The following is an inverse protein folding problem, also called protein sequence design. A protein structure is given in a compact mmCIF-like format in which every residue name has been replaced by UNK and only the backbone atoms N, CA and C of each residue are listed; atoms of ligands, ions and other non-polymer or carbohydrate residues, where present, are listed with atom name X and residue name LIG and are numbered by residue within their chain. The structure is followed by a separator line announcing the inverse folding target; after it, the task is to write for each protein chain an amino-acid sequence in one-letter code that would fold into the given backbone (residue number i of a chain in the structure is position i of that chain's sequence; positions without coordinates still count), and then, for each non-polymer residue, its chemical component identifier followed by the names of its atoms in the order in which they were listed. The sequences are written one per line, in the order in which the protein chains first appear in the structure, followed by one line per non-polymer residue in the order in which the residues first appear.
data_IF_620299220057
#
_entry.id   IF_620299220057
#
_cell.length_a   1.000
_cell.length_b   1.000
_cell.length_c   1.000
_cell.angle_alpha   90.00
_cell.angle_beta   90.00
_cell.angle_gamma   90.00
#
_symmetry.space_group_name_H-M   'P 1'
#
loop_
_entity.id
_entity.type
_entity.pdbx_description
1 polymer ?
#
# COMPACT_ATOMS: atom_id res chain seq x y z
N UNK A 1 -5.69 3.53 -7.01
CA UNK A 1 -5.30 4.98 -6.81
C UNK A 1 -6.10 6.48 -6.41
N UNK A 2 -7.16 6.43 -5.44
CA UNK A 2 -8.07 7.06 -5.29
C UNK A 2 -7.06 8.54 -5.72
N UNK A 3 -8.55 9.21 -6.39
CA UNK A 3 -8.58 11.19 -6.29
C UNK A 3 -9.59 11.55 -7.14
N UNK A 4 -9.94 12.69 -7.17
CA UNK A 4 -10.00 13.60 -7.24
C UNK A 4 -10.18 14.86 -7.72
N UNK A 5 -9.79 16.21 -7.59
CA UNK A 5 -10.49 17.26 -8.05
C UNK A 5 -11.31 18.54 -8.64
N UNK A 6 -11.32 19.55 -7.81
CA UNK A 6 -11.75 20.75 -8.48
C UNK A 6 -11.01 21.87 -7.10
N UNK A 7 -11.12 23.21 -7.98
CA UNK A 7 -10.17 24.01 -7.31
C UNK A 7 -10.28 25.49 -8.57
N UNK A 8 -10.70 26.70 -8.26
CA UNK A 8 -10.98 27.38 -9.46
C UNK A 8 -10.86 29.03 -8.67
N UNK A 9 -10.54 30.25 -9.58
CA UNK A 9 -10.08 31.78 -9.19
C UNK A 9 -9.48 32.24 -10.46
N UNK A 10 -10.25 33.16 -11.54
CA UNK A 10 -11.46 33.65 -10.74
C UNK A 10 -12.10 34.00 -11.87
N UNK A 11 -13.60 34.47 -11.80
CA UNK A 11 -14.67 34.95 -12.64
C UNK A 11 -14.67 35.12 -14.30
N UNK A 12 -15.62 33.65 -14.57
CA UNK A 12 -16.97 34.24 -14.78
C UNK A 12 -17.91 32.86 -14.92
N UNK A 13 -19.07 33.38 -14.72
CA UNK A 13 -19.74 32.51 -14.61
C UNK A 13 -20.33 31.06 -15.64
N UNK A 14 -19.20 29.60 -15.45
CA UNK A 14 -20.11 28.47 -15.80
C UNK A 14 -19.46 27.10 -14.86
N UNK A 15 -20.00 26.04 -14.83
CA UNK A 15 -19.96 25.33 -14.00
C UNK A 15 -18.97 24.37 -14.54
N UNK A 16 -17.95 23.96 -14.07
CA UNK A 16 -16.92 23.10 -13.87
C UNK A 16 -17.07 21.42 -13.34
N UNK A 17 -17.84 21.08 -14.10
CA UNK A 17 -18.42 19.32 -13.83
C UNK A 17 -17.30 19.00 -13.92
N UNK A 18 -16.67 17.92 -13.02
CA UNK A 18 -16.23 17.28 -12.64
C UNK A 18 -16.17 15.88 -13.71
N UNK A 19 -15.19 15.85 -14.78
CA UNK A 19 -15.39 14.56 -15.72
C UNK A 19 -15.45 13.21 -15.08
N UNK A 20 -16.96 13.09 -15.11
CA UNK A 20 -17.37 11.69 -14.97
C UNK A 20 -16.08 10.44 -15.35
N UNK A 21 -15.81 9.08 -14.29
CA UNK A 21 -15.32 8.35 -14.76
C UNK A 21 -15.42 7.61 -16.00
N UNK A 22 -15.04 7.58 -17.31
CA UNK A 22 -15.45 7.47 -18.74
C UNK A 22 -16.09 5.88 -18.16
N UNK A 23 -15.33 5.00 -17.93
CA UNK A 23 -15.48 3.51 -16.72
C UNK A 23 -16.66 3.05 -16.03
N UNK A 24 -17.08 4.53 -15.62
CA UNK A 24 -18.18 4.13 -14.46
C UNK A 24 -19.69 3.24 -14.90
N UNK A 25 -19.35 2.99 -16.48
CA UNK A 25 -20.56 2.38 -17.08
C UNK A 25 -20.26 0.48 -16.66
N UNK A 26 -18.80 0.45 -15.99
CA UNK A 26 -18.76 -0.66 -15.69
C UNK A 26 -18.72 -1.06 -14.63
N UNK A 27 -19.29 -0.37 -13.10
CA UNK A 27 -19.40 -0.51 -11.93
C UNK A 27 -20.05 -1.13 -12.07
N UNK A 28 -20.50 -2.48 -10.77
CA UNK A 28 -21.79 -3.79 -10.43
C UNK A 28 -21.71 -3.41 -9.39
N UNK A 29 -22.94 -3.66 -8.65
CA UNK A 29 -23.07 -4.41 -7.12
C UNK A 29 -22.21 -5.63 -7.31
N UNK A 30 -21.56 -6.27 -6.08
CA UNK A 30 -21.20 -7.31 -6.09
C UNK A 30 -22.68 -8.02 -5.43
N UNK A 31 -22.74 -9.21 -5.55
CA UNK A 31 -24.04 -10.42 -5.25
C UNK A 31 -23.91 -10.52 -3.78
N UNK A 32 -24.97 -10.71 -3.33
CA UNK A 32 -25.86 -10.23 -1.90
C UNK A 32 -25.07 -9.02 -0.65
N UNK A 33 -24.10 -7.99 -1.59
CA UNK A 33 -23.67 -6.86 -0.94
C UNK A 33 -24.90 -5.23 -1.53
N UNK A 34 -24.59 -4.54 -0.72
CA UNK A 34 -24.47 -3.01 -1.03
C UNK A 34 -23.39 -2.64 -1.66
N UNK A 35 -22.12 -3.19 -1.53
CA UNK A 35 -20.75 -2.87 -2.09
C UNK A 35 -20.96 -2.46 -3.71
N UNK A 36 -20.06 -2.08 -4.55
CA UNK A 36 -19.60 -1.81 -5.44
C UNK A 36 -18.26 -2.20 -6.09
N UNK A 37 -17.91 -2.91 -7.37
CA UNK A 37 -16.62 -3.25 -7.97
C UNK A 37 -16.68 -2.54 -9.80
N UNK A 38 -15.39 -2.66 -10.26
CA UNK A 38 -15.29 -2.23 -11.75
C UNK A 38 -15.40 -4.03 -12.34
N UNK A 39 -15.91 -3.98 -12.96
CA UNK A 39 -16.28 -5.32 -13.79
C UNK A 39 -15.07 -5.19 -14.82
N UNK A 40 -13.73 -5.79 -14.85
CA UNK A 40 -12.80 -5.33 -15.64
C UNK A 40 -13.05 -6.62 -16.60
N UNK A 41 -13.68 -7.88 -16.51
CA UNK A 41 -14.22 -8.68 -17.53
C UNK A 41 -15.27 -7.98 -18.52
N UNK A 42 -16.29 -7.28 -17.76
CA UNK A 42 -16.87 -6.51 -19.05
C UNK A 42 -16.43 -5.61 -19.61
N UNK A 43 -15.18 -5.22 -19.08
CA UNK A 43 -14.10 -3.85 -20.26
C UNK A 43 -13.11 -4.83 -20.89
N UNK A 44 -12.30 -5.73 -20.90
CA UNK A 44 -11.72 -6.49 -21.57
C UNK A 44 -11.62 -7.87 -22.21
N UNK A 45 -12.52 -8.33 -21.61
CA UNK A 45 -13.69 -9.94 -22.37
C UNK A 45 -12.42 -10.43 -22.55
N UNK A 46 -12.41 -11.65 -22.83
CA UNK A 46 -11.37 -12.86 -23.36
C UNK A 46 -9.66 -12.21 -23.08
N UNK A 47 -9.62 -10.95 -23.68
CA UNK A 47 -8.27 -10.06 -23.33
C UNK A 47 -7.44 -9.94 -22.12
N UNK A 48 -8.83 -9.59 -21.24
CA UNK A 48 -8.22 -9.35 -19.86
C UNK A 48 -8.03 -10.51 -18.91
N UNK A 49 -8.80 -11.74 -19.49
CA UNK A 49 -8.77 -13.04 -18.87
C UNK A 49 -7.38 -13.98 -19.38
N UNK A 50 -6.75 -13.17 -20.08
CA UNK A 50 -5.09 -13.67 -20.84
C UNK A 50 -4.17 -12.66 -20.23
N UNK A 51 -4.33 -12.04 -19.44
CA UNK A 51 -3.43 -10.98 -18.69
C UNK A 51 -3.16 -11.52 -17.63
N UNK A 52 -1.64 -11.68 -17.26
CA UNK A 52 -1.34 -11.86 -15.51
C UNK A 52 -1.80 -11.48 -14.72
N UNK A 53 -2.07 -11.79 -13.32
CA UNK A 53 -2.62 -11.09 -12.27
C UNK A 53 -2.59 -9.84 -11.94
N UNK A 54 -1.01 -9.66 -11.81
CA UNK A 54 -0.50 -8.80 -11.82
C UNK A 54 -0.66 -7.44 -12.20
N UNK A 55 -0.70 -7.28 -13.87
CA UNK A 55 -1.20 -6.96 -14.45
C UNK A 55 -2.78 -6.64 -14.38
N UNK A 56 -3.69 -7.02 -14.45
CA UNK A 56 -4.84 -6.95 -13.89
C UNK A 56 -4.80 -6.22 -12.68
N UNK A 57 -4.41 -6.13 -11.69
CA UNK A 57 -4.34 -5.37 -10.28
C UNK A 57 -3.85 -3.58 -11.08
N UNK A 58 -2.54 -3.67 -12.02
CA UNK A 58 -2.29 -2.39 -12.54
C UNK A 58 -3.47 -2.13 -13.01
N UNK A 59 -3.90 -2.67 -14.04
CA UNK A 59 -5.38 -2.16 -14.72
C UNK A 59 -6.66 -1.92 -13.54
N UNK A 60 -6.98 -2.85 -12.76
CA UNK A 60 -8.31 -1.96 -11.92
C UNK A 60 -7.88 -0.42 -11.49
N UNK A 61 -6.56 -1.09 -11.20
CA UNK A 61 -6.07 1.06 -10.38
C UNK A 61 -5.81 2.16 -11.53
N UNK A 62 -5.65 1.52 -12.54
CA UNK A 62 -5.41 2.82 -13.71
C UNK A 62 -7.40 2.91 -14.05
N UNK A 63 -8.23 2.08 -14.50
CA UNK A 63 -9.58 2.51 -14.63
C UNK A 63 -10.23 2.75 -13.78
N UNK A 64 -9.97 2.23 -12.65
CA UNK A 64 -10.83 3.09 -11.29
C UNK A 64 -10.66 4.40 -10.91
N UNK A 65 -9.97 5.33 -11.44
CA UNK A 65 -9.37 6.79 -11.14
C UNK A 65 -8.60 6.74 -12.46
N UNK A 66 -8.97 6.86 -13.76
CA UNK A 66 -9.18 7.53 -15.09
C UNK A 66 -9.87 8.78 -14.75
N UNK A 67 -9.28 10.23 -14.48
CA UNK A 67 -9.79 11.25 -14.73
C UNK A 67 -9.39 12.03 -15.99
N UNK A 68 -8.55 11.54 -16.58
CA UNK A 68 -7.80 12.78 -17.82
C UNK A 68 -6.99 13.66 -17.72
N UNK A 69 -6.38 13.68 -16.51
CA UNK A 69 -5.15 14.41 -15.95
C UNK A 69 -3.78 13.71 -15.50
N UNK A 70 -2.50 14.81 -16.01
CA UNK A 70 -1.20 14.25 -16.20
C UNK A 70 -0.79 14.64 -15.31
N UNK A 71 -0.02 13.89 -14.14
CA UNK A 71 0.75 14.27 -12.98
C UNK A 71 2.21 14.55 -13.33
N UNK A 72 2.69 15.51 -12.60
CA UNK A 72 3.86 16.05 -12.51
C UNK A 72 4.76 16.17 -11.16
N UNK A 73 5.61 15.54 -11.26
CA UNK A 73 6.21 15.14 -9.84
C UNK A 73 7.14 16.33 -9.60
N UNK A 74 7.05 16.53 -7.86
CA UNK A 74 7.63 17.16 -6.91
C UNK A 74 7.84 16.55 -5.48
N UNK A 75 8.76 16.98 -4.87
CA UNK A 75 9.51 16.27 -2.99
C UNK A 75 9.53 17.23 -2.21
N UNK A 76 9.67 16.75 -1.11
CA UNK A 76 10.65 16.43 0.05
C UNK A 76 9.93 16.51 1.75
N UNK A 77 8.37 17.10 1.51
CA UNK A 77 8.48 18.92 2.49
C UNK A 77 6.65 18.40 3.56
N UNK A 78 6.38 17.32 3.20
CA UNK A 78 5.14 17.18 4.17
C UNK A 78 5.23 18.21 5.55
N UNK A 79 6.38 18.42 6.32
CA UNK A 79 6.29 19.55 7.24
C UNK A 79 6.81 20.79 6.74
N UNK A 80 7.72 20.46 5.73
CA UNK A 80 8.67 21.75 5.70
C UNK A 80 7.69 22.91 3.97
N UNK A 81 6.85 22.01 3.43
CA UNK A 81 5.86 22.57 2.75
C UNK A 81 4.46 23.01 3.66
N UNK A 82 4.33 22.65 4.65
CA UNK A 82 3.49 22.78 5.73
C UNK A 82 4.13 24.37 6.08
N UNK A 83 5.38 24.39 6.35
CA UNK A 83 5.93 25.66 7.04
C UNK A 83 6.14 26.69 5.80
N UNK A 84 6.30 26.13 4.59
CA UNK A 84 6.66 27.48 3.15
C UNK A 84 5.62 27.75 2.76
N UNK A 85 4.40 26.99 2.93
CA UNK A 85 3.25 27.42 2.26
C UNK A 85 2.43 28.65 3.44
N UNK A 86 2.64 28.48 4.67
CA UNK A 86 1.85 29.02 5.79
C UNK A 86 3.11 30.45 5.29
N UNK A 87 4.26 30.45 5.13
CA UNK A 87 5.64 31.47 5.03
C UNK A 87 4.78 31.90 3.60
N UNK A 88 3.97 31.54 2.62
CA UNK A 88 3.74 32.16 1.24
C UNK A 88 1.69 32.53 1.57
N UNK A 89 1.50 32.55 2.77
CA UNK A 89 0.55 32.53 3.74
C UNK A 89 -0.52 31.88 2.99
N UNK A 90 -0.68 30.78 3.04
CA UNK A 90 -1.57 29.57 2.24
C UNK A 90 -1.77 28.55 3.77
N UNK A 91 -2.65 27.55 3.73
CA UNK A 91 -3.18 27.78 4.95
C UNK A 91 -2.30 26.00 4.81
N UNK A 92 -1.09 25.49 6.01
CA UNK A 92 -0.60 24.45 5.64
C UNK A 92 -1.41 23.11 6.03
N UNK A 93 -2.60 23.30 6.60
CA UNK A 93 -2.92 22.26 7.10
C UNK A 93 -3.44 21.12 6.06
N UNK A 94 -3.92 21.98 4.64
CA UNK A 94 -3.87 21.04 3.40
C UNK A 94 -3.04 20.46 2.86
N UNK A 95 -2.23 20.50 3.36
CA UNK A 95 -1.04 19.29 3.18
C UNK A 95 -1.06 18.33 3.88
N UNK A 96 -1.46 16.83 3.63
CA UNK A 96 -1.92 15.97 4.26
C UNK A 96 -1.63 14.90 3.30
N UNK A 97 -1.05 13.62 3.91
CA UNK A 97 -1.36 12.30 3.00
C UNK A 97 -3.11 11.77 2.62
N UNK A 98 -2.99 11.92 1.44
CA UNK A 98 -4.27 11.65 0.36
C UNK A 98 -4.57 9.97 0.52
N UNK A 99 -3.57 9.37 0.82
CA UNK A 99 -3.94 7.69 0.88
C UNK A 99 -3.32 7.70 1.77
N UNK A 100 -4.08 6.25 2.88
CA UNK A 100 -3.45 6.01 4.10
C UNK A 100 -1.80 5.37 4.12
N UNK A 101 -0.88 6.04 4.81
CA UNK A 101 0.00 5.91 5.20
C UNK A 101 0.45 5.31 6.56
N UNK A 102 1.09 3.82 6.95
CA UNK A 102 1.50 3.03 7.65
C UNK A 102 2.92 3.04 7.69
N UNK A 103 3.77 3.37 9.04
CA UNK A 103 4.92 3.63 9.54
C UNK A 103 5.02 2.86 10.25
N UNK A 104 5.59 2.01 10.51
CA UNK A 104 6.36 0.85 11.52
C UNK A 104 7.92 1.26 11.62
N UNK A 105 8.45 0.96 13.01
CA UNK A 105 9.46 1.39 13.87
C UNK A 105 9.89 -0.09 13.89
N UNK A 106 11.06 -0.17 13.16
CA UNK A 106 11.73 -1.49 13.74
C UNK A 106 13.42 -1.66 13.34
N UNK A 107 13.76 -0.96 12.51
CA UNK A 107 15.13 -0.21 11.99
C UNK A 107 16.04 0.03 13.06
N UNK A 108 15.63 0.66 14.19
CA UNK A 108 16.25 1.27 15.15
C UNK A 108 16.21 0.56 16.44
N UNK A 109 16.28 -0.74 17.29
CA UNK A 109 16.26 -1.82 17.57
C UNK A 109 17.18 -2.28 17.33
N UNK A 110 18.68 -2.31 18.81
CA UNK A 110 19.97 -2.79 18.53
C UNK A 110 20.09 -4.10 19.45
N UNK A 111 20.74 -5.34 19.14
CA UNK A 111 20.99 -6.35 20.19
C UNK A 111 22.38 -6.38 20.92
N UNK A 112 22.40 -5.06 21.89
CA UNK A 112 23.49 -4.38 23.02
C UNK A 112 23.03 -5.44 23.34
N UNK A 113 22.39 -6.67 24.39
CA UNK A 113 22.24 -7.64 25.07
C UNK A 113 21.19 -8.48 24.51
N UNK A 114 21.43 -9.72 24.79
CA UNK A 114 20.86 -11.56 23.90
C UNK A 114 21.20 -12.75 25.51
N UNK A 115 20.83 -13.70 24.95
CA UNK A 115 20.86 -14.87 26.17
C UNK A 115 20.25 -14.67 27.30
N UNK A 116 19.68 -13.49 28.01
CA UNK A 116 19.01 -13.43 29.09
C UNK A 116 17.47 -13.28 28.81
N UNK A 117 16.37 -13.48 29.87
CA UNK A 117 15.40 -12.83 29.79
C UNK A 117 14.72 -11.58 29.70
N UNK A 118 15.99 -10.70 30.14
CA UNK A 118 15.46 -9.66 30.30
C UNK A 118 16.25 -8.67 28.96
N UNK A 119 16.44 -9.26 27.70
CA UNK A 119 17.86 -8.89 26.86
C UNK A 119 16.68 -7.71 25.87
N UNK A 120 15.16 -8.33 25.76
CA UNK A 120 14.23 -7.65 25.17
C UNK A 120 13.86 -5.87 26.20
N UNK A 121 13.87 -6.34 27.00
CA UNK A 121 13.34 -4.74 27.65
C UNK A 121 14.87 -4.05 27.94
N UNK A 122 15.97 -4.86 28.16
CA UNK A 122 17.04 -3.77 28.12
C UNK A 122 17.97 -3.16 26.73
N UNK A 123 17.50 -3.74 25.44
CA UNK A 123 17.28 -3.44 24.37
C UNK A 123 16.47 -2.32 24.00
N UNK A 124 15.13 -2.30 24.31
CA UNK A 124 14.05 -1.38 23.78
C UNK A 124 14.46 0.13 24.81
N UNK A 125 14.66 -0.44 25.95
CA UNK A 125 14.73 0.76 26.71
C UNK A 125 16.26 1.69 26.07
N UNK A 126 17.21 0.95 25.82
CA UNK A 126 18.46 1.79 25.15
C UNK A 126 17.89 2.27 23.85
N UNK A 127 16.98 1.59 22.93
CA UNK A 127 16.66 2.03 21.98
C UNK A 127 15.78 3.66 22.26
N UNK A 128 14.85 3.67 22.88
CA UNK A 128 14.16 4.79 23.63
C UNK A 128 15.08 6.03 23.97
N UNK A 129 16.24 5.34 24.83
CA UNK A 129 16.81 6.39 25.13
C UNK A 129 17.94 6.95 23.82
N UNK A 130 18.15 5.88 22.95
CA UNK A 130 18.98 6.57 21.70
C UNK A 130 18.59 7.25 20.65
N UNK A 131 16.86 7.19 20.59
CA UNK A 131 16.17 7.62 19.64
C UNK A 131 14.90 8.65 20.04
N UNK A 132 15.38 9.08 21.24
CA UNK A 132 14.38 9.96 21.86
C UNK A 132 13.23 11.24 20.90
N UNK A 133 14.32 11.62 20.64
CA UNK A 133 13.80 12.87 19.73
C UNK A 133 12.76 12.62 18.28
N UNK A 134 13.53 11.23 18.13
CA UNK A 134 12.78 10.68 16.26
C UNK A 134 11.57 10.30 16.76
N UNK A 135 11.46 9.90 18.12
CA UNK A 135 10.03 9.48 18.50
C UNK A 135 8.83 10.07 19.11
N UNK A 136 9.71 11.63 19.43
CA UNK A 136 8.88 12.49 19.71
C UNK A 136 8.12 13.26 18.04
N UNK A 137 9.11 13.08 17.34
CA UNK A 137 9.20 13.65 15.99
C UNK A 137 7.87 12.76 15.28
N UNK A 138 8.11 11.09 15.31
CA UNK A 138 7.24 10.74 15.06
C UNK A 138 5.48 10.54 15.61
N UNK A 139 5.44 10.51 16.82
CA UNK A 139 4.56 11.08 17.39
C UNK A 139 3.73 12.10 17.40
N UNK A 140 4.63 13.33 17.15
CA UNK A 140 3.65 14.71 16.45
C UNK A 140 3.33 14.14 15.30
N UNK A 141 3.47 13.66 14.82
CA UNK A 141 3.04 12.96 12.99
C UNK A 141 2.07 12.43 12.94
N UNK A 142 1.88 11.84 12.99
CA UNK A 142 0.69 10.66 13.74
C UNK A 142 -0.25 11.31 14.04
N UNK A 143 -0.38 12.46 14.80
CA UNK A 143 -1.33 13.13 16.05
C UNK A 143 -1.41 14.82 14.52
N UNK A 144 -0.76 14.87 13.70
CA UNK A 144 -0.73 16.19 12.44
C UNK A 144 -1.54 15.88 11.47
N UNK A 145 -1.39 14.84 10.77
CA UNK A 145 -1.63 13.74 9.80
C UNK A 145 -2.78 12.89 9.97
N UNK A 146 -3.87 13.04 9.61
CA UNK A 146 -4.74 12.12 9.89
C UNK A 146 -4.92 10.75 9.35
N UNK A 147 -4.63 10.79 7.86
CA UNK A 147 -4.34 9.45 7.55
C UNK A 147 -2.61 8.93 7.89
N UNK A 148 -1.85 9.14 8.55
CA UNK A 148 -0.59 8.25 9.19
C UNK A 148 -0.73 7.81 10.34
N UNK A 149 -1.05 6.57 10.23
CA UNK A 149 -0.69 5.31 11.81
C UNK A 149 0.79 5.41 11.79
N UNK A 150 1.50 5.13 12.58
CA UNK A 150 2.08 4.97 12.95
C UNK A 150 2.37 3.55 13.88
N UNK A 151 2.85 2.21 14.05
CA UNK A 151 3.42 0.66 14.73
C UNK A 151 4.97 1.16 15.62
N UNK A 152 4.41 1.39 16.93
CA UNK A 152 5.45 2.03 18.03
C UNK A 152 6.68 0.41 17.99
N UNK A 153 7.95 1.01 18.45
CA UNK A 153 9.12 0.25 18.13
C UNK A 153 8.65 -1.44 19.28
N UNK A 154 9.20 -2.65 18.90
CA UNK A 154 9.10 -3.06 19.44
C UNK A 154 7.39 -4.54 19.08
N UNK A 155 6.53 -4.03 18.12
CA UNK A 155 5.85 -4.17 17.51
C UNK A 155 6.08 -5.38 16.62
N UNK A 156 7.42 -5.83 16.66
CA UNK A 156 7.31 -6.62 14.83
C UNK A 156 8.21 -6.01 13.85
N UNK A 157 8.84 -7.02 12.76
CA UNK A 157 9.47 -6.06 11.47
C UNK A 157 7.81 -5.42 10.34
N UNK A 158 8.43 -4.57 10.00
CA UNK A 158 7.27 -3.99 8.92
C UNK A 158 6.44 -4.91 8.49
N UNK A 159 7.06 -5.70 7.33
CA UNK A 159 7.01 -6.71 6.36
C UNK A 159 5.91 -8.11 6.93
N UNK A 160 5.99 -8.46 8.02
CA UNK A 160 5.55 -9.26 8.74
C UNK A 160 4.32 -8.35 9.79
N UNK A 161 4.24 -7.67 9.95
CA UNK A 161 3.31 -6.31 10.41
C UNK A 161 2.22 -6.09 9.36
N UNK A 162 3.01 -5.84 8.32
CA UNK A 162 1.82 -5.70 6.76
C UNK A 162 1.28 -6.94 6.55
N UNK A 163 1.66 -8.15 6.42
CA UNK A 163 1.22 -9.69 6.44
C UNK A 163 0.00 -9.86 7.38
N UNK A 164 0.26 -9.82 8.79
CA UNK A 164 -0.49 -10.28 9.82
C UNK A 164 -1.65 -9.26 10.01
N UNK A 165 -1.70 -8.03 9.99
CA UNK A 165 -2.29 -6.63 10.59
C UNK A 165 -2.72 -5.41 9.43
N UNK A 166 -1.88 -5.03 8.30
CA UNK A 166 -1.94 -3.83 7.76
C UNK A 166 -2.32 -4.63 6.15
N UNK A 167 -2.19 -5.18 6.08
CA UNK A 167 -3.09 -5.77 4.45
C UNK A 167 -4.29 -6.23 4.30
N UNK A 168 -5.16 -5.81 3.47
CA UNK A 168 -6.48 -5.99 4.07
C UNK A 168 -6.81 -6.75 2.25
N UNK A 169 -6.04 -7.00 1.32
CA UNK A 169 -5.88 -7.88 0.08
C UNK A 169 -7.50 -7.37 -0.43
N UNK A 170 -8.85 -6.89 -0.19
CA UNK A 170 -9.20 -6.20 -0.83
C UNK A 170 -9.51 -5.30 0.15
N UNK A 171 -9.94 -3.72 -0.49
CA UNK A 171 -9.59 -2.64 0.30
C UNK A 171 -11.08 -2.02 -0.30
N UNK A 172 -11.60 -1.15 0.54
CA UNK A 172 -13.07 -0.53 0.67
C UNK A 172 -13.19 1.09 0.39
N UNK A 173 -13.21 1.64 -0.52
CA UNK A 173 -13.31 2.74 -0.53
C UNK A 173 -14.06 3.63 0.13
N UNK A 174 -15.18 3.41 1.22
CA UNK A 174 -15.26 4.50 2.63
C UNK A 174 -14.48 4.11 3.54
N UNK A 175 -14.11 3.24 4.02
CA UNK A 175 -13.40 2.62 5.40
C UNK A 175 -11.96 3.97 6.04
N UNK A 176 -11.50 4.21 4.74
CA UNK A 176 -10.05 5.21 5.17
C UNK A 176 -10.74 6.68 5.80
N UNK A 177 -11.86 7.07 5.53
CA UNK A 177 -12.54 7.85 6.28
C UNK A 177 -12.78 8.34 7.80
N UNK A 178 -12.68 7.51 8.33
CA UNK A 178 -13.17 7.10 9.60
C UNK A 178 -12.16 6.89 10.80
N UNK A 179 -10.65 7.72 10.43
CA UNK A 179 -9.79 7.62 11.28
C UNK A 179 -9.48 8.96 12.10
N UNK A 180 -10.60 9.89 12.20
CA UNK A 180 -10.79 11.41 12.34
C UNK A 180 -10.87 10.64 14.45
N UNK A 181 -10.16 11.30 14.46
CA UNK A 181 -10.20 10.82 16.36
C UNK A 181 -11.16 11.80 17.12
N UNK A 182 -11.97 11.30 17.37
CA UNK A 182 -13.56 11.82 17.73
C UNK A 182 -12.97 11.93 19.32
N UNK A 183 -12.66 11.95 20.47
CA UNK A 183 -12.33 12.26 21.72
C UNK A 183 -13.80 12.07 21.86
N UNK A 184 -14.17 11.52 23.16
CA UNK A 184 -15.06 11.09 23.54
C UNK A 184 -16.28 12.39 24.39
N UNK A 185 -16.98 13.07 23.68
CA UNK A 185 -17.90 13.71 24.46
C UNK A 185 -19.17 12.99 24.11
N UNK A 186 -19.91 12.89 25.01
CA UNK A 186 -21.51 12.32 25.01
C UNK A 186 -22.70 13.63 24.60
N UNK A 187 -23.06 13.85 23.48
CA UNK A 187 -24.58 14.44 23.68
C UNK A 187 -25.61 13.35 23.14
N UNK A 188 -26.67 13.16 23.97
CA UNK A 188 -27.46 12.32 22.63
C UNK A 188 -28.69 13.31 22.31
N UNK A 189 -28.98 13.21 20.77
CA UNK A 189 -29.31 13.61 20.18
C UNK A 189 -30.73 12.94 19.08
N UNK A 190 -31.36 12.08 19.59
CA UNK A 190 -32.48 10.68 18.92
C UNK A 190 -33.19 12.15 17.69
N UNK A 191 -32.43 11.49 16.08
CA UNK A 191 -32.93 12.34 15.05
C UNK A 191 -33.13 11.08 13.81
N UNK A 192 -34.29 10.46 13.71
CA UNK A 192 -34.14 9.66 12.74
C UNK A 192 -34.16 10.16 11.38
N UNK A 193 -33.11 9.58 11.03
CA UNK A 193 -32.31 10.17 9.34
C UNK A 193 -31.92 8.87 8.63
N UNK A 194 -33.03 9.01 7.26
CA UNK A 194 -33.01 7.58 6.56
C UNK A 194 -31.26 7.23 6.01
N UNK A 195 -30.51 5.99 6.60
CA UNK A 195 -28.92 5.93 6.71
C UNK A 195 -28.59 5.36 4.72
N UNK A 196 -28.91 6.61 4.10
CA UNK A 196 -27.70 6.16 2.58
C UNK A 196 -26.82 6.23 3.01
N UNK A 197 -26.49 4.46 2.95
CA UNK A 197 -25.24 3.92 3.62
C UNK A 197 -25.12 4.06 1.99
N UNK A 198 -23.82 4.84 1.75
CA UNK A 198 -22.70 4.79 0.30
C UNK A 198 -22.02 3.77 0.25
N UNK A 199 -22.44 3.09 -1.38
CA UNK A 199 -22.38 2.44 -2.13
C UNK A 199 -20.53 2.17 -2.24
N UNK A 200 -20.02 1.73 -0.85
CA UNK A 200 -18.48 1.54 -0.86
C UNK A 200 -17.50 0.81 -1.92
N UNK A 201 -16.75 1.36 -2.51
CA UNK A 201 -16.12 0.68 -3.82
C UNK A 201 -15.24 -0.28 -3.54
N UNK A 202 -15.44 -1.31 -3.76
CA UNK A 202 -14.30 -2.55 -3.62
C UNK A 202 -13.04 -2.53 -4.36
N UNK A 203 -12.17 -2.55 -4.35
CA UNK A 203 -10.64 -2.79 -4.83
C UNK A 203 -9.70 -3.64 -5.05
N UNK A 204 -8.93 -4.49 -5.54
CA UNK A 204 -7.37 -5.20 -4.97
C UNK A 204 -6.47 -4.06 -4.20
N UNK A 205 -5.65 -4.40 -3.26
CA UNK A 205 -4.91 -4.17 -2.16
C UNK A 205 -3.78 -3.83 -3.03
N UNK A 206 -2.58 -2.70 -2.41
CA UNK A 206 -1.55 -2.90 -3.57
C UNK A 206 -0.80 -1.47 -2.80
N UNK A 207 0.64 -1.67 -2.65
CA UNK A 207 1.25 -0.72 -1.72
C UNK A 207 2.36 -0.63 -1.97
N UNK A 208 3.29 0.63 -1.78
CA UNK A 208 4.67 0.75 -1.90
C UNK A 208 5.14 1.15 -1.12
N UNK A 209 6.65 0.61 -0.34
CA UNK A 209 6.83 1.05 1.03
C UNK A 209 8.91 1.41 0.50
N UNK A 210 9.36 2.19 1.66
CA UNK A 210 10.36 3.06 1.19
C UNK A 210 11.68 1.78 1.80
N UNK A 211 11.36 0.79 1.75
CA UNK A 211 11.97 -0.23 2.01
C UNK A 211 11.97 -1.40 0.71
N UNK A 212 13.13 -2.40 0.06
CA UNK A 212 13.19 -2.93 -1.14
C UNK A 212 12.12 -4.79 -0.83
N UNK A 213 12.23 -5.13 0.66
CA UNK A 213 11.39 -5.59 0.95
C UNK A 213 10.35 -6.10 1.08
N UNK A 214 9.75 -4.99 0.98
CA UNK A 214 8.24 -5.00 0.84
C UNK A 214 7.31 -5.36 -0.16
N UNK A 215 7.73 -6.07 -1.79
CA UNK A 215 7.70 -7.22 -2.36
C UNK A 215 7.33 -8.34 -1.10
N UNK A 216 7.62 -8.93 0.07
CA UNK A 216 7.27 -10.00 0.94
C UNK A 216 5.37 -10.18 0.13
N UNK A 217 4.31 -8.96 0.70
CA UNK A 217 3.34 -8.99 0.63
C UNK A 217 2.60 -9.71 -0.75
N UNK A 218 3.75 -9.89 -2.04
CA UNK A 218 3.22 -10.10 -3.08
C UNK A 218 3.14 -11.93 -3.02
N UNK A 219 3.30 -12.39 -1.66
CA UNK A 219 2.85 -13.83 -1.43
C UNK A 219 1.62 -13.61 -0.81
N UNK A 220 0.99 -12.75 -0.41
CA UNK A 220 -0.64 -13.14 -0.12
C UNK A 220 -1.38 -12.11 -0.90
N UNK A 221 -0.60 -12.05 -2.16
CA UNK A 221 -1.46 -11.57 -3.56
C UNK A 221 -1.80 -10.09 -3.65
N UNK A 222 -0.92 -9.61 -3.01
CA UNK A 222 -1.27 -7.88 -2.74
C UNK A 222 -0.33 -7.46 -3.55
N UNK A 223 -0.17 -6.88 -4.81
CA UNK A 223 0.66 -6.18 -5.98
C UNK A 223 1.65 -5.33 -4.66
N UNK A 224 3.02 -5.25 -4.71
CA UNK A 224 3.72 -4.66 -3.59
C UNK A 224 5.35 -4.60 -4.11
N UNK A 225 5.62 -3.19 -4.12
CA UNK A 225 7.54 -3.05 -3.85
C UNK A 225 7.78 -2.92 -3.39
N UNK A 226 9.82 -2.28 -3.17
CA UNK A 226 10.15 -0.78 -2.63
C UNK A 226 10.18 -0.16 -3.66
N UNK A 227 10.41 1.24 -3.03
CA UNK A 227 10.86 2.81 -3.94
C UNK A 227 11.43 3.18 -3.15
N UNK A 228 11.87 4.61 -3.44
CA UNK A 228 12.73 5.60 -2.74
C UNK A 228 11.63 6.18 -1.98
N UNK A 229 11.86 7.17 -0.75
CA UNK A 229 11.46 8.02 -0.36
C UNK A 229 10.77 9.28 -1.37
N UNK A 230 11.44 9.34 -2.76
CA UNK A 230 11.32 10.19 -3.49
C UNK A 230 9.52 9.74 -4.33
N UNK A 231 9.55 8.82 -4.77
CA UNK A 231 8.23 8.02 -4.83
C UNK A 231 7.16 7.34 -4.22
N UNK A 232 7.98 7.30 -2.87
CA UNK A 232 6.47 7.42 -1.82
C UNK A 232 6.11 8.44 -1.05
N UNK A 233 7.00 9.56 -0.92
CA UNK A 233 6.07 11.16 -0.80
C UNK A 233 5.39 11.23 -1.69
N UNK A 234 5.69 10.81 -3.10
CA UNK A 234 5.07 11.43 -4.04
C UNK A 234 3.87 10.93 -4.48
N UNK A 235 3.61 9.33 -4.36
CA UNK A 235 2.03 8.64 -3.75
C UNK A 235 1.68 9.07 -2.43
N UNK A 236 1.91 9.50 -1.36
CA UNK A 236 0.96 10.55 -0.50
C UNK A 236 0.51 11.18 -1.01
N UNK A 237 1.28 12.43 -1.54
CA UNK A 237 0.78 13.62 -2.56
C UNK A 237 -0.12 13.32 -3.49
N UNK A 238 -0.64 11.94 -3.39
CA UNK A 238 -1.61 10.98 -4.96
C UNK A 238 -0.99 11.67 -6.05
N UNK A 239 0.35 11.60 -6.08
CA UNK A 239 1.09 11.59 -7.75
C UNK A 239 0.42 9.92 -7.99
N UNK A 240 1.06 9.33 -9.32
CA UNK A 240 0.86 8.48 -9.95
C UNK A 240 2.40 7.86 -9.83
N UNK A 241 2.73 6.73 -9.77
CA UNK A 241 4.29 6.25 -9.94
C UNK A 241 4.20 5.80 -11.36
N UNK A 242 5.10 6.65 -12.18
CA UNK A 242 5.83 6.51 -13.41
C UNK A 242 6.40 5.16 -13.82
N UNK A 243 5.66 4.06 -14.34
CA UNK A 243 6.66 3.19 -14.81
C UNK A 243 6.43 2.61 -16.05
N UNK A 244 7.63 1.78 -16.33
CA UNK A 244 7.49 1.36 -18.42
C UNK A 244 6.31 0.23 -17.84
N UNK A 245 5.27 -0.49 -18.52
CA UNK A 245 4.30 -1.73 -18.41
C UNK A 245 5.62 -2.77 -18.54
N UNK A 246 5.59 -3.81 -17.36
CA UNK A 246 6.74 -4.45 -16.86
C UNK A 246 6.17 -5.79 -18.04
N UNK A 247 7.33 -6.75 -18.43
CA UNK A 247 7.45 -7.68 -18.37
C UNK A 247 6.99 -8.49 -17.58
N UNK A 248 6.37 -9.86 -17.44
CA UNK A 248 6.04 -10.77 -16.82
C UNK A 248 6.46 -12.38 -17.18
N UNK A 249 7.59 -12.80 -16.23
CA UNK A 249 8.35 -13.92 -16.39
C UNK A 249 7.49 -14.71 -15.52
N UNK A 250 6.59 -15.68 -16.31
CA UNK A 250 6.01 -17.06 -15.30
C UNK A 250 7.19 -18.09 -14.55
N UNK A 251 6.80 -18.05 -13.80
CA UNK A 251 7.69 -19.21 -13.26
C UNK A 251 6.45 -19.93 -12.73
N UNK A 252 6.73 -21.39 -13.48
CA UNK A 252 5.81 -22.23 -12.94
C UNK A 252 6.77 -23.91 -12.43
N UNK A 253 5.90 -23.74 -11.00
CA UNK A 253 5.98 -24.78 -9.96
C UNK A 253 5.16 -25.93 -10.18
N UNK A 254 5.99 -27.22 -10.08
CA UNK A 254 5.39 -28.47 -10.33
C UNK A 254 6.34 -29.67 -9.04
N UNK A 255 5.28 -30.62 -9.23
CA UNK A 255 5.78 -31.86 -7.97
C UNK A 255 5.44 -31.10 -6.53
N UNK A 256 6.17 -31.37 -5.70
CA UNK A 256 6.25 -31.03 -4.32
C UNK A 256 7.40 -31.32 -3.98
N UNK A 257 7.30 -30.53 -2.89
CA UNK A 257 8.78 -30.55 -1.69
C UNK A 257 9.22 -31.72 -1.30
N UNK A 258 10.36 -32.31 -1.20
CA UNK A 258 10.85 -33.59 0.17
C UNK A 258 10.53 -33.32 1.38
N UNK A 259 10.37 -34.30 2.49
CA UNK A 259 9.97 -34.12 3.63
C UNK A 259 10.93 -33.57 4.28
N UNK A 260 12.53 -33.41 4.01
CA UNK A 260 13.44 -32.72 4.23
C UNK A 260 14.24 -31.50 3.63
N UNK A 261 13.35 -30.87 2.78
CA UNK A 261 13.28 -29.31 2.32
C UNK A 261 12.81 -28.55 2.82
N UNK A 262 13.53 -27.46 3.34
CA UNK A 262 12.92 -26.23 3.47
C UNK A 262 12.31 -25.02 2.81
N UNK A 263 11.77 -23.94 2.84
CA UNK A 263 11.40 -23.19 2.68
C UNK A 263 12.88 -22.19 2.05
N UNK A 264 13.93 -22.24 3.05
CA UNK A 264 15.03 -21.74 2.80
C UNK A 264 15.65 -22.24 1.77
N UNK A 265 15.61 -23.07 0.85
CA UNK A 265 15.94 -23.98 0.11
C UNK A 265 15.41 -23.95 -0.94
N UNK A 266 14.12 -23.88 -0.80
CA UNK A 266 13.53 -23.20 -1.75
C UNK A 266 13.75 -22.27 -2.63
N UNK A 267 13.24 -20.63 -1.40
CA UNK A 267 13.70 -19.44 -1.62
C UNK A 267 15.27 -19.64 -2.35
N UNK A 268 16.18 -20.59 -1.75
CA UNK A 268 17.52 -19.87 -2.53
C UNK A 268 17.86 -20.56 -4.13
N UNK A 269 17.21 -21.63 -3.85
CA UNK A 269 16.69 -22.35 -5.63
C UNK A 269 16.44 -21.23 -6.38
N UNK A 270 15.22 -20.98 -6.06
CA UNK A 270 14.83 -19.61 -7.24
C UNK A 270 15.19 -18.48 -7.14
N UNK A 271 15.86 -18.38 -6.49
CA UNK A 271 16.53 -17.07 -6.32
C UNK A 271 18.06 -17.03 -7.72
N UNK A 272 18.86 -18.26 -7.24
CA UNK A 272 19.80 -18.29 -8.18
C UNK A 272 19.17 -18.98 -9.18
N UNK A 273 17.95 -19.32 -9.90
CA UNK A 273 17.29 -19.94 -10.97
C UNK A 273 17.33 -18.54 -12.00
N UNK A 274 16.50 -17.55 -10.86
CA UNK A 274 15.59 -16.15 -11.76
C UNK A 274 16.74 -15.46 -11.93
N UNK A 275 17.97 -14.98 -11.24
CA UNK A 275 19.43 -14.32 -11.00
C UNK A 275 20.21 -14.98 -12.33
N UNK A 276 19.91 -15.86 -12.64
CA UNK A 276 20.51 -16.62 -13.65
C UNK A 276 19.94 -16.66 -15.14
N UNK A 277 18.63 -16.26 -14.86
CA UNK A 277 18.02 -16.36 -16.09
C UNK A 277 17.48 -14.36 -16.31
N UNK A 278 17.70 -13.92 -15.57
CA UNK A 278 17.82 -12.54 -15.96
C UNK A 278 16.48 -11.42 -15.89
N UNK A 279 15.86 -11.03 -14.98
CA UNK A 279 14.61 -10.88 -14.21
C UNK A 279 15.02 -9.48 -14.16
N UNK A 280 15.46 -8.65 -14.31
CA UNK A 280 15.88 -7.23 -13.45
C UNK A 280 14.77 -6.21 -14.62
N UNK A 281 14.33 -5.55 -13.29
CA UNK A 281 13.07 -4.73 -13.51
C UNK A 281 11.81 -5.16 -14.56
N UNK A 282 11.79 -7.01 -14.30
CA UNK A 282 10.73 -7.67 -14.29
C UNK A 282 9.78 -7.84 -13.29
N UNK A 283 8.53 -8.48 -13.48
CA UNK A 283 7.19 -8.88 -12.82
C UNK A 283 7.77 -10.70 -12.90
N UNK A 284 7.76 -11.23 -11.75
CA UNK A 284 7.79 -12.19 -11.71
C UNK A 284 6.76 -13.29 -11.20
N UNK A 285 5.78 -13.96 -11.83
CA UNK A 285 4.33 -14.26 -11.51
C UNK A 285 4.45 -15.91 -11.59
N UNK A 286 3.79 -16.07 -9.98
CA UNK A 286 4.39 -18.12 -9.90
C UNK A 286 3.27 -18.41 -10.12
N UNK A 287 2.58 -19.62 -11.03
CA UNK A 287 1.80 -20.38 -11.23
C UNK A 287 2.34 -21.84 -11.10
N UNK A 288 1.43 -23.04 -11.46
CA UNK A 288 1.35 -23.90 -11.81
C UNK A 288 0.43 -25.06 -10.68
N UNK A 289 0.96 -26.07 -10.41
CA UNK A 289 0.04 -27.03 -9.55
C UNK A 289 0.89 -27.52 -8.05
N UNK A 290 2.25 -26.81 -8.26
CA UNK A 290 2.95 -27.25 -7.06
C UNK A 290 2.80 -25.89 -5.81
N UNK A 291 1.91 -24.73 -6.16
CA UNK A 291 1.82 -23.81 -5.53
C UNK A 291 0.50 -23.90 -4.40
N UNK A 292 0.04 -24.97 -4.69
CA UNK A 292 -1.05 -25.55 -3.78
C UNK A 292 -0.19 -26.21 -2.50
N UNK A 293 0.61 -26.52 -2.54
CA UNK A 293 1.51 -27.47 -1.24
C UNK A 293 2.57 -26.29 -0.76
N UNK A 294 2.33 -25.28 -1.29
CA UNK A 294 2.98 -23.73 -0.43
C UNK A 294 2.40 -23.33 0.05
N UNK A 295 2.39 -23.22 1.51
CA UNK A 295 1.78 -22.42 2.55
C UNK A 295 1.97 -20.79 2.23
N UNK A 296 1.51 -19.80 2.86
CA UNK A 296 1.36 -18.28 3.39
C UNK A 296 2.89 -17.79 3.70
N UNK A 297 3.45 -18.37 4.41
CA UNK A 297 5.11 -18.23 4.86
C UNK A 297 5.58 -18.99 3.48
N UNK A 298 5.70 -19.72 3.00
CA UNK A 298 6.57 -20.12 1.99
C UNK A 298 6.61 -19.07 1.09
N UNK A 299 5.30 -18.64 0.31
CA UNK A 299 4.82 -17.86 -0.53
C UNK A 299 5.58 -16.32 -0.63
N UNK A 300 5.29 -15.77 1.04
CA UNK A 300 6.20 -14.19 1.56
C UNK A 300 7.42 -14.83 1.43
N UNK A 301 8.26 -15.66 2.08
CA UNK A 301 9.53 -16.11 1.58
C UNK A 301 10.31 -15.77 0.51
N UNK A 302 9.42 -16.55 -0.59
CA UNK A 302 9.61 -16.41 -1.78
C UNK A 302 9.74 -14.97 -2.40
N UNK A 303 8.74 -14.33 -2.10
CA UNK A 303 8.46 -12.71 -2.43
C UNK A 303 9.45 -11.96 -1.85
N UNK A 304 10.11 -12.15 -0.47
CA UNK A 304 11.02 -11.36 -0.25
C UNK A 304 12.00 -10.81 -0.58
N UNK A 305 12.53 -12.01 -1.35
CA UNK A 305 14.21 -12.10 -2.09
C UNK A 305 13.74 -11.62 -3.19
N UNK A 306 12.68 -11.14 -3.99
CA UNK A 306 12.80 -10.19 -5.00
C UNK A 306 13.85 -9.29 -5.11
N UNK A 307 14.34 -8.70 -4.45
CA UNK A 307 15.78 -7.53 -4.59
C UNK A 307 16.95 -8.68 -4.98
N UNK A 308 16.91 -9.70 -4.35
CA UNK A 308 18.11 -10.99 -5.07
C UNK A 308 18.11 -10.81 -6.36
N UNK A 309 17.11 -11.29 -6.53
CA UNK A 309 17.20 -11.49 -8.30
C UNK A 309 17.33 -10.46 -9.32
N UNK A 310 16.47 -9.30 -8.67
CA UNK A 310 16.53 -8.05 -9.20
C UNK A 310 14.43 -7.79 -10.76
#
# INVERSE_FOLDING_TARGET
MRLFSSSSSSSNGSSSSKRENPFNRYLKPLEGTQKLYYDMRALGGEKYEALPYSIRILLESAVRNCDGFRGVPALVDLAAMRAALSRLGGKGEKISPQVSVDLVVDHSVQVDYSRTPLALEQNLQKEMERNKERFQFLKWGSAAFDNLRIIPPGSGIVHQVNLEFLASVVMNSNNNNNNSNSSSSSSSSSSSSSSSSSSGILYPDSVVGTDSHTTMINGLGVLGWGVGGIEAEAVMLGQHISMVLPEVTGLRLVGQLGPMVTATDLVLTITQLLRARGVVGKFVEFFGPGLNSLSLADRATIANMAPEYG
#
